data_IF_755004766643
#
_entry.id   IF_755004766643
#
_cell.length_a   1.000
_cell.length_b   1.000
_cell.length_c   1.000
_cell.angle_alpha   90.00
_cell.angle_beta   90.00
_cell.angle_gamma   90.00
#
_symmetry.space_group_name_H-M   'P 1'
#
loop_
_entity.id
_entity.type
_entity.pdbx_description
1 polymer ?
#
# COMPACT_ATOMS: atom_id res chain seq x y z
N UNK A 1 -11.91 -7.36 -14.16
CA UNK A 1 -10.42 -6.80 -13.94
C UNK A 1 -10.45 -5.18 -13.48
N UNK A 2 -9.05 -4.90 -13.48
CA UNK A 2 -8.96 -3.52 -12.95
C UNK A 2 -8.05 -3.20 -11.34
N UNK A 3 -7.70 -2.18 -11.45
CA UNK A 3 -6.47 -2.11 -9.92
C UNK A 3 -7.43 -2.32 -8.63
N UNK A 4 -7.49 -3.44 -7.78
CA UNK A 4 -7.70 -3.43 -6.62
C UNK A 4 -6.05 -3.30 -5.86
N UNK A 5 -6.29 -2.80 -4.55
CA UNK A 5 -5.17 -1.90 -3.74
C UNK A 5 -5.65 -2.51 -2.25
N UNK A 6 -4.80 -3.33 -1.49
CA UNK A 6 -4.84 -3.51 -0.35
C UNK A 6 -3.55 -2.86 0.93
N UNK A 7 -4.26 -2.71 2.06
CA UNK A 7 -2.85 -2.37 2.64
C UNK A 7 -3.23 -3.80 4.42
N UNK A 8 -2.31 -3.80 4.59
CA UNK A 8 -2.34 -4.67 5.53
C UNK A 8 -1.19 -4.85 6.73
N UNK A 9 -1.72 -4.87 8.26
CA UNK A 9 -0.68 -4.84 9.08
C UNK A 9 -1.09 -6.10 9.40
N UNK A 10 0.67 -7.28 9.76
CA UNK A 10 0.79 -8.04 10.02
C UNK A 10 1.99 -8.03 11.22
N UNK A 11 1.55 -9.17 12.28
CA UNK A 11 2.42 -9.52 13.27
C UNK A 11 2.52 -10.94 13.66
N UNK A 12 4.32 -11.37 14.11
CA UNK A 12 3.95 -12.55 14.81
C UNK A 12 4.61 -12.95 13.57
N UNK A 13 5.33 -14.61 13.70
CA UNK A 13 5.64 -15.27 13.10
C UNK A 13 5.16 -15.79 11.39
N UNK A 14 5.67 -15.87 10.68
CA UNK A 14 5.14 -16.45 9.06
C UNK A 14 4.90 -17.88 9.21
N UNK A 15 4.06 -18.22 8.94
CA UNK A 15 3.95 -19.51 8.81
C UNK A 15 3.08 -19.94 7.35
N UNK A 16 3.38 -21.76 6.94
CA UNK A 16 2.96 -21.72 5.92
C UNK A 16 2.49 -23.10 6.27
N UNK A 17 0.61 -22.66 5.20
CA UNK A 17 -0.40 -23.82 5.57
C UNK A 17 -0.16 -24.73 5.01
N UNK A 18 -0.97 -26.32 4.49
CA UNK A 18 -0.88 -27.39 4.12
C UNK A 18 -0.77 -27.31 2.13
N UNK A 19 -1.41 -26.27 1.82
CA UNK A 19 -1.02 -26.20 0.39
C UNK A 19 -0.19 -25.08 0.22
N UNK A 20 0.89 -24.26 1.05
CA UNK A 20 2.15 -23.60 1.03
C UNK A 20 1.75 -22.06 0.90
N UNK A 21 0.57 -21.57 1.29
CA UNK A 21 0.28 -20.28 1.64
C UNK A 21 0.99 -19.83 3.28
N UNK A 22 2.10 -18.95 2.43
CA UNK A 22 2.23 -17.96 3.73
C UNK A 22 1.46 -17.55 4.69
N UNK A 23 1.18 -17.09 5.47
CA UNK A 23 0.05 -16.59 6.42
C UNK A 23 0.98 -16.01 8.23
N UNK A 24 0.30 -15.04 8.76
CA UNK A 24 0.70 -14.56 10.23
C UNK A 24 -0.17 -14.70 10.95
N UNK A 25 0.08 -15.11 12.09
CA UNK A 25 -0.51 -15.23 13.53
C UNK A 25 -1.68 -14.10 13.60
N UNK A 26 -1.02 -12.80 13.80
CA UNK A 26 -2.06 -11.74 13.88
C UNK A 26 -1.93 -10.61 12.65
N UNK A 27 -3.06 -10.52 11.58
CA UNK A 27 -2.90 -9.61 10.10
C UNK A 27 -4.80 -9.35 10.67
N UNK A 28 -4.56 -7.85 9.71
CA UNK A 28 -5.28 -7.13 9.74
C UNK A 28 -5.35 -6.63 8.44
N UNK A 29 -6.54 -6.02 7.76
CA UNK A 29 -6.55 -5.20 6.57
C UNK A 29 -6.88 -3.94 7.22
N UNK A 30 -5.89 -3.19 6.56
CA UNK A 30 -6.05 -1.53 7.62
C UNK A 30 -7.12 -0.62 6.54
N UNK A 31 -6.69 -0.96 4.53
CA UNK A 31 -7.44 -0.25 3.84
C UNK A 31 -7.55 -1.52 2.91
N UNK A 32 -8.52 -0.71 1.68
CA UNK A 32 -8.73 -1.52 0.51
C UNK A 32 -9.28 0.06 -0.08
N UNK A 33 -8.37 0.13 -1.51
CA UNK A 33 -8.48 1.22 -2.63
C UNK A 33 -8.76 0.44 -3.69
N UNK A 34 -9.91 0.71 -4.59
CA UNK A 34 -10.18 0.11 -6.07
C UNK A 34 -10.22 1.78 -6.95
N UNK A 35 -9.43 1.63 -7.97
CA UNK A 35 -8.98 2.09 -9.04
C UNK A 35 -8.12 3.91 -8.52
N UNK A 36 -7.15 3.71 -7.29
CA UNK A 36 -6.80 4.70 -7.02
C UNK A 36 -4.97 4.83 -7.42
N UNK A 37 -4.97 4.83 -8.75
CA UNK A 37 -3.80 5.21 -9.64
C UNK A 37 -2.54 5.93 -9.28
N UNK A 38 -3.14 6.79 -8.50
CA UNK A 38 -2.02 7.91 -8.25
C UNK A 38 -1.16 7.66 -6.70
N UNK A 39 -2.01 7.24 -5.86
CA UNK A 39 -1.65 5.48 -5.20
C UNK A 39 -0.60 4.62 -5.43
N UNK A 40 -0.83 3.97 -6.76
CA UNK A 40 -0.09 3.02 -7.24
C UNK A 40 0.69 3.19 -7.54
N UNK A 41 1.35 4.44 -8.24
CA UNK A 41 2.08 5.19 -9.09
C UNK A 41 3.32 5.30 -7.95
N UNK A 42 2.58 6.14 -6.93
CA UNK A 42 3.64 6.42 -5.82
C UNK A 42 4.38 5.17 -4.92
N UNK A 43 3.69 4.20 -4.99
CA UNK A 43 3.86 3.04 -4.14
C UNK A 43 5.01 2.26 -5.40
N UNK A 44 4.94 2.28 -6.37
CA UNK A 44 6.02 1.61 -7.26
C UNK A 44 6.89 2.20 -7.46
N UNK A 45 6.87 3.29 -6.94
CA UNK A 45 8.27 4.32 -7.37
C UNK A 45 8.80 3.92 -5.90
N UNK A 46 8.02 3.69 -4.78
CA UNK A 46 9.32 3.23 -3.59
C UNK A 46 9.26 2.15 -3.71
N UNK A 47 8.91 1.20 -3.89
CA UNK A 47 8.93 -0.24 -4.68
C UNK A 47 10.74 -0.42 -4.87
N UNK A 48 10.22 0.45 -6.41
CA UNK A 48 11.77 0.33 -6.74
C UNK A 48 12.89 1.37 -6.12
N UNK A 49 12.96 2.33 -5.49
CA UNK A 49 13.52 2.75 -4.68
C UNK A 49 14.31 1.82 -3.43
N UNK A 50 13.42 1.02 -3.23
CA UNK A 50 13.90 -0.24 -2.05
C UNK A 50 14.94 -1.49 -2.72
N UNK A 51 14.68 -1.27 -4.04
CA UNK A 51 15.89 -1.79 -4.64
C UNK A 51 15.18 -3.53 -5.73
N UNK A 52 13.93 -3.04 -6.11
CA UNK A 52 12.94 -3.99 -6.49
C UNK A 52 12.76 -3.54 -8.11
N UNK A 53 12.53 -4.56 -9.26
CA UNK A 53 12.59 -4.82 -10.46
C UNK A 53 11.46 -5.35 -10.94
N UNK A 54 11.02 -5.45 -12.10
CA UNK A 54 9.85 -6.37 -12.43
C UNK A 54 9.09 -5.35 -12.85
N UNK A 55 7.84 -6.07 -12.90
CA UNK A 55 6.43 -5.74 -12.93
C UNK A 55 6.01 -5.70 -11.46
N UNK A 56 5.46 -4.53 -11.11
CA UNK A 56 4.59 -3.82 -10.01
C UNK A 56 2.97 -4.37 -9.52
N UNK A 57 2.93 -5.60 -9.79
CA UNK A 57 1.79 -6.58 -9.73
C UNK A 57 1.81 -7.66 -8.77
N UNK A 58 0.92 -7.78 -7.97
CA UNK A 58 0.47 -8.70 -6.78
C UNK A 58 2.06 -8.96 -5.84
N UNK A 59 2.62 -8.02 -6.10
CA UNK A 59 3.80 -7.86 -4.74
C UNK A 59 3.72 -7.05 -3.86
N UNK A 60 4.22 -7.21 -2.48
CA UNK A 60 4.17 -6.42 -1.27
C UNK A 60 5.24 -5.91 -1.42
N UNK A 61 4.73 -4.38 -0.19
CA UNK A 61 5.86 -2.91 -0.29
C UNK A 61 5.71 -3.07 1.13
N UNK A 62 7.02 -2.73 1.80
CA UNK A 62 6.72 -2.86 3.29
C UNK A 62 6.30 -1.54 3.21
N UNK A 63 5.59 -0.60 4.28
CA UNK A 63 6.13 0.88 4.68
C UNK A 63 5.97 1.32 6.08
N UNK A 64 7.54 1.71 6.22
CA UNK A 64 8.04 2.31 7.57
C UNK A 64 7.44 3.21 7.70
N UNK A 65 7.69 3.97 9.19
CA UNK A 65 7.01 5.21 9.49
C UNK A 65 8.12 6.15 8.65
N UNK A 66 9.01 6.30 8.26
CA UNK A 66 9.47 7.50 7.07
C UNK A 66 8.56 7.35 5.90
N UNK A 67 8.27 6.36 5.64
CA UNK A 67 8.04 5.83 4.17
C UNK A 67 6.12 6.60 4.20
N UNK A 68 5.89 6.36 5.79
CA UNK A 68 4.41 6.80 6.11
C UNK A 68 4.11 8.30 6.01
N UNK A 69 5.77 8.77 6.78
CA UNK A 69 5.76 10.45 6.81
C UNK A 69 5.80 11.19 5.15
N UNK A 70 6.69 10.46 4.11
CA UNK A 70 6.82 10.56 2.72
C UNK A 70 5.61 10.74 1.89
N UNK A 71 4.81 9.92 1.96
CA UNK A 71 3.37 9.96 1.82
C UNK A 71 2.72 10.89 2.02
N UNK A 72 2.55 11.28 3.48
CA UNK A 72 1.49 12.42 4.31
C UNK A 72 2.05 13.95 3.74
N UNK A 73 3.27 14.00 3.31
CA UNK A 73 3.85 15.30 2.61
C UNK A 73 3.76 15.20 1.20
N UNK A 74 3.44 14.00 0.33
CA UNK A 74 3.08 14.08 -1.09
C UNK A 74 1.91 14.49 -0.88
N UNK A 75 0.63 13.72 0.31
CA UNK A 75 -1.10 14.10 0.17
C UNK A 75 -0.73 15.78 -0.15
N UNK A 76 0.11 16.44 1.39
CA UNK A 76 -0.04 17.58 1.96
C UNK A 76 0.02 18.72 0.28
N UNK A 77 1.30 18.43 -0.23
CA UNK A 77 1.41 19.02 -1.50
C UNK A 77 0.88 18.71 -2.32
N UNK A 78 -0.02 17.67 -2.46
CA UNK A 78 -0.89 17.43 -3.70
C UNK A 78 0.19 16.88 -4.67
N UNK A 79 0.90 15.60 -4.46
CA UNK A 79 1.85 15.65 -5.11
C UNK A 79 2.28 13.91 -5.29
N UNK A 80 1.37 13.68 -5.44
CA UNK A 80 1.28 11.96 -6.01
C UNK A 80 1.24 12.03 -7.33
N UNK A 81 2.24 11.11 -8.05
CA UNK A 81 2.23 11.02 -9.87
C UNK A 81 0.85 11.17 -9.81
N UNK A 82 0.69 11.32 -11.12
CA UNK A 82 -0.33 11.21 -12.06
C UNK A 82 -0.38 9.93 -12.80
N UNK A 83 -0.86 8.72 -12.12
CA UNK A 83 -0.39 7.75 -13.28
C UNK A 83 -1.90 7.33 -13.72
N UNK A 84 -1.90 6.56 -15.11
CA UNK A 84 -2.58 6.53 -16.06
C UNK A 84 -2.05 5.07 -16.24
N UNK A 85 -3.43 4.50 -16.89
CA UNK A 85 -3.27 3.06 -17.18
C UNK A 85 -4.61 2.41 -17.91
N UNK A 86 -4.74 1.87 -18.88
CA UNK A 86 -5.98 0.89 -19.12
C UNK A 86 -6.80 0.70 -18.00
N UNK A 87 -6.17 -0.44 -17.22
CA UNK A 87 -6.76 -1.04 -15.80
C UNK A 87 -6.78 0.19 -14.33
N UNK A 88 -6.43 0.95 -14.65
CA UNK A 88 -6.55 2.03 -13.42
C UNK A 88 -7.08 3.00 -13.19
N UNK A 89 -7.92 3.46 -14.55
CA UNK A 89 -8.81 4.80 -14.48
C UNK A 89 -8.08 6.44 -14.24
N UNK A 90 -8.90 7.17 -13.99
CA UNK A 90 -8.22 8.64 -14.22
C UNK A 90 -8.00 9.31 -12.97
N UNK A 91 -7.30 9.96 -12.60
CA UNK A 91 -7.30 11.02 -11.44
C UNK A 91 -8.21 10.64 -10.07
N UNK A 92 -7.79 9.97 -9.24
CA UNK A 92 -8.06 9.67 -7.99
C UNK A 92 -8.26 10.18 -6.88
N UNK A 93 -7.15 11.37 -6.80
CA UNK A 93 -6.70 11.99 -5.87
C UNK A 93 -8.13 12.79 -4.60
N UNK A 94 -8.95 13.44 -5.22
CA UNK A 94 -9.64 14.11 -4.64
C UNK A 94 -10.58 13.32 -3.95
N UNK A 95 -10.87 12.12 -4.51
CA UNK A 95 -11.58 10.97 -4.45
C UNK A 95 -11.86 10.15 -2.98
N UNK A 96 -9.85 9.90 -2.99
CA UNK A 96 -9.66 9.13 -1.70
C UNK A 96 -8.95 9.80 -0.78
N UNK A 97 -8.25 11.27 -0.79
CA UNK A 97 -7.98 11.82 -0.02
C UNK A 97 -7.88 12.04 1.29
N UNK A 98 -9.38 11.75 1.62
CA UNK A 98 -9.79 11.63 3.40
C UNK A 98 -9.20 9.69 3.37
N UNK A 99 -9.32 8.78 2.49
CA UNK A 99 -9.52 7.75 2.97
C UNK A 99 -7.14 7.21 3.08
N UNK A 100 -7.10 8.16 2.31
CA UNK A 100 -5.75 8.18 2.15
C UNK A 100 -4.98 8.47 4.07
N UNK A 101 -5.56 9.71 4.16
CA UNK A 101 -5.24 10.08 5.56
C UNK A 101 -5.48 9.32 6.51
N UNK A 102 -6.53 8.65 6.88
CA UNK A 102 -6.98 8.01 7.72
C UNK A 102 -6.10 6.27 7.40
N UNK A 103 -5.75 6.26 6.35
CA UNK A 103 -4.74 4.68 6.06
C UNK A 103 -3.53 5.08 6.89
N UNK A 104 -2.79 6.56 6.74
CA UNK A 104 -1.84 6.81 7.45
C UNK A 104 -1.80 6.61 8.77
N UNK A 105 -2.34 7.35 9.17
CA UNK A 105 -3.21 7.83 10.71
C UNK A 105 -3.30 5.95 11.40
N UNK A 106 -3.90 5.05 10.48
CA UNK A 106 -3.94 3.86 11.23
C UNK A 106 -2.74 3.22 11.29
N UNK A 107 -2.16 3.18 9.89
CA UNK A 107 -0.52 2.36 9.86
C UNK A 107 0.02 2.72 10.29
N UNK A 108 0.22 4.44 11.32
CA UNK A 108 1.30 4.58 12.42
C UNK A 108 1.11 4.02 13.74
N UNK A 109 -0.32 3.85 13.86
CA UNK A 109 -0.63 3.10 15.03
C UNK A 109 -0.40 2.04 15.09
N UNK A 110 -0.69 1.16 14.22
CA UNK A 110 0.00 -0.53 14.19
C UNK A 110 1.20 -0.59 14.15
N UNK A 111 2.31 0.51 13.51
CA UNK A 111 3.52 0.21 13.23
C UNK A 111 3.85 0.21 15.12
N UNK A 112 3.13 1.40 15.74
CA UNK A 112 4.08 1.37 17.32
C UNK A 112 3.28 0.35 17.91
N UNK A 113 2.37 -0.30 17.45
CA UNK A 113 2.01 -1.86 18.25
C UNK A 113 2.92 -3.19 17.95
N UNK A 114 3.74 -2.80 16.67
CA UNK A 114 4.50 -3.64 16.57
C UNK A 114 4.44 -4.44 15.52
N UNK A 115 3.25 -3.87 14.62
CA UNK A 115 2.58 -4.61 13.29
C UNK A 115 3.92 -4.29 12.08
N UNK A 116 3.60 -5.06 10.94
CA UNK A 116 4.33 -4.69 9.75
C UNK A 116 3.28 -4.05 9.09
N UNK A 117 3.57 -3.13 8.71
CA UNK A 117 2.74 -2.56 7.43
C UNK A 117 2.73 -2.87 5.76
N UNK A 118 1.97 -3.13 5.24
CA UNK A 118 2.11 -4.07 3.71
C UNK A 118 1.02 -3.08 2.96
N UNK A 119 1.67 -2.70 1.57
CA UNK A 119 0.81 -2.63 0.69
C UNK A 119 0.98 -3.19 -0.99
N UNK A 120 -0.02 -3.91 -0.64
CA UNK A 120 -0.10 -4.79 -2.23
C UNK A 120 -0.98 -4.21 -3.21
N UNK A 121 -1.20 -4.20 -4.40
CA UNK A 121 -2.15 -4.20 -5.71
C UNK A 121 -2.17 -5.60 -6.53
N UNK A 122 -3.42 -5.78 -6.90
CA UNK A 122 -3.16 -6.61 -8.06
C UNK A 122 -4.24 -5.89 -9.08
N UNK A 123 -3.72 -6.29 -10.33
CA UNK A 123 -4.17 -5.46 -11.75
C UNK A 123 -3.97 -6.04 -12.84
#
# INVERSE_FOLDING_TARGET
MGLDQYATARRGDAKTDDEGYTYYEDSMELAYWRKHPNLQGWMEELWREKGNDGEFNCVDVELTLGDLEALEESLDAEALPETVGFFFGENSDDHYAEQDREFIREARAAIKQGYTVVYSSWW
#
